data_IF_235632153818
#
_entry.id   IF_235632153818
#
_cell.length_a   1.000
_cell.length_b   1.000
_cell.length_c   1.000
_cell.angle_alpha   90.00
_cell.angle_beta   90.00
_cell.angle_gamma   90.00
#
_symmetry.space_group_name_H-M   'P 1'
#
loop_
_entity.id
_entity.type
_entity.pdbx_description
1 polymer ?
#
# COMPACT_ATOMS: atom_id res chain seq x y z
N UNK A 1 6.55 10.61 6.28
CA UNK A 1 5.84 9.84 7.17
C UNK A 1 5.19 8.32 6.62
N UNK A 2 4.91 8.44 5.57
CA UNK A 2 4.55 7.12 4.73
C UNK A 2 5.83 6.05 4.75
N UNK A 3 7.05 6.61 4.82
CA UNK A 3 8.51 5.84 4.82
C UNK A 3 8.39 4.80 6.03
N UNK A 4 7.95 5.69 7.62
CA UNK A 4 7.96 4.76 8.49
C UNK A 4 6.88 3.49 8.32
N UNK A 5 5.67 3.71 7.47
CA UNK A 5 4.37 3.04 6.94
C UNK A 5 4.95 1.51 6.01
N UNK A 6 6.28 2.12 5.26
CA UNK A 6 6.93 1.47 4.68
C UNK A 6 7.98 0.13 5.24
N UNK A 7 8.42 1.09 6.22
CA UNK A 7 9.63 0.71 7.21
C UNK A 7 8.79 -0.93 8.10
N UNK A 8 7.81 -0.89 8.60
CA UNK A 8 6.72 -1.69 9.35
C UNK A 8 6.30 -2.61 8.34
N UNK A 9 5.66 -2.07 7.28
CA UNK A 9 6.01 -3.54 5.96
C UNK A 9 6.81 -4.24 5.90
N UNK A 10 7.91 -3.81 5.35
CA UNK A 10 9.52 -4.50 5.16
C UNK A 10 9.68 -5.06 5.71
N UNK A 11 9.53 -4.80 7.18
CA UNK A 11 9.94 -6.60 8.15
C UNK A 11 8.89 -7.55 8.24
N UNK A 12 8.08 -7.58 7.30
CA UNK A 12 6.75 -8.47 7.78
C UNK A 12 7.62 -9.80 7.46
N UNK A 13 8.74 -10.27 6.02
CA UNK A 13 8.67 -10.90 5.40
C UNK A 13 9.72 -12.25 6.34
N UNK A 14 10.36 -11.00 7.69
CA UNK A 14 11.48 -11.72 8.38
C UNK A 14 10.30 -12.31 9.35
N UNK A 15 9.20 -11.53 9.64
CA UNK A 15 8.45 -12.16 11.36
C UNK A 15 7.83 -13.33 10.43
N UNK A 16 7.13 -13.67 9.63
CA UNK A 16 6.94 -14.54 8.82
C UNK A 16 8.13 -15.63 8.37
N UNK A 17 9.08 -15.66 7.73
CA UNK A 17 9.78 -16.36 8.31
C UNK A 17 10.85 -16.91 9.89
N UNK A 18 10.61 -16.22 10.79
CA UNK A 18 10.96 -16.53 12.15
C UNK A 18 9.68 -16.77 12.22
N UNK A 19 8.18 -17.30 11.81
CA UNK A 19 7.47 -17.87 12.66
C UNK A 19 7.06 -16.96 14.04
N UNK A 20 7.31 -15.56 13.76
CA UNK A 20 7.03 -14.60 15.36
C UNK A 20 5.48 -14.18 14.88
N UNK A 21 4.56 -14.93 15.25
CA UNK A 21 3.25 -14.97 15.02
C UNK A 21 2.70 -13.66 15.99
N UNK A 22 3.53 -13.30 17.50
CA UNK A 22 3.08 -12.19 18.00
C UNK A 22 3.57 -10.68 17.45
N UNK A 23 4.68 -11.39 17.02
CA UNK A 23 5.34 -10.01 16.55
C UNK A 23 4.60 -9.26 15.13
N UNK A 24 4.18 -10.55 14.44
CA UNK A 24 3.12 -9.68 13.28
C UNK A 24 1.90 -9.00 13.57
N UNK A 25 1.20 -9.68 14.80
CA UNK A 25 0.35 -8.95 15.27
C UNK A 25 0.25 -7.47 15.90
N UNK A 26 1.85 -7.39 16.56
CA UNK A 26 2.31 -6.27 17.16
C UNK A 26 2.38 -5.55 16.39
N UNK A 27 2.96 -5.71 14.91
CA UNK A 27 3.32 -4.84 13.80
C UNK A 27 2.50 -3.84 13.06
N UNK A 28 1.14 -5.06 12.70
CA UNK A 28 -0.21 -4.56 12.19
C UNK A 28 -0.42 -3.73 13.17
N UNK A 29 -0.68 -3.77 14.59
CA UNK A 29 -1.49 -2.82 15.57
C UNK A 29 -0.42 -1.27 15.53
N UNK A 30 1.15 -1.70 15.74
CA UNK A 30 1.97 -0.02 15.48
C UNK A 30 1.49 0.50 14.00
N UNK A 31 1.22 -0.67 13.38
CA UNK A 31 1.21 0.41 11.71
C UNK A 31 0.05 1.01 11.61
N UNK A 32 -0.91 0.30 12.54
CA UNK A 32 -2.57 1.71 12.46
C UNK A 32 -2.33 2.59 13.49
N UNK A 33 -1.77 2.73 14.54
CA UNK A 33 -1.04 3.78 15.27
C UNK A 33 -0.51 4.59 14.71
N UNK A 34 0.33 4.21 14.02
CA UNK A 34 1.82 5.48 12.90
C UNK A 34 0.87 6.69 11.87
N UNK A 35 -0.17 6.17 11.78
CA UNK A 35 -1.53 7.40 11.20
C UNK A 35 -1.71 8.56 11.70
N UNK A 36 -2.48 8.32 12.85
CA UNK A 36 -2.68 8.83 14.12
C UNK A 36 -1.87 9.78 14.49
N UNK A 37 -0.66 9.46 14.94
CA UNK A 37 0.62 9.32 16.04
C UNK A 37 0.97 11.16 15.24
N UNK A 38 1.18 10.15 13.60
CA UNK A 38 1.90 11.66 12.75
C UNK A 38 0.56 13.29 13.04
N UNK A 39 -0.73 12.75 12.34
CA UNK A 39 -1.71 13.30 12.08
C UNK A 39 -1.34 14.55 13.78
N UNK A 40 -1.16 13.96 15.09
CA UNK A 40 -0.93 14.39 16.56
C UNK A 40 -0.39 15.27 16.46
N UNK A 41 1.53 14.38 15.95
CA UNK A 41 2.32 15.24 15.99
C UNK A 41 2.21 16.93 15.33
N UNK A 42 1.93 16.52 13.48
CA UNK A 42 1.64 17.63 12.79
C UNK A 42 0.75 18.89 13.21
N UNK A 43 -0.57 18.30 14.21
CA UNK A 43 -1.68 19.33 14.96
C UNK A 43 -1.00 19.81 15.69
N UNK A 44 -0.03 19.43 16.61
CA UNK A 44 0.68 20.30 17.78
C UNK A 44 1.62 21.33 17.23
N UNK A 45 2.97 20.86 16.17
CA UNK A 45 3.44 21.46 15.56
C UNK A 45 3.09 22.96 15.20
N UNK A 46 1.33 23.02 14.38
CA UNK A 46 0.59 23.80 13.77
C UNK A 46 0.20 24.73 14.95
N UNK A 47 -0.11 24.28 16.03
CA UNK A 47 -0.55 25.00 17.68
C UNK A 47 0.39 25.68 17.64
N UNK A 48 1.71 25.13 17.86
CA UNK A 48 2.93 26.13 17.98
C UNK A 48 3.55 26.97 17.54
N UNK A 49 3.42 26.82 15.67
CA UNK A 49 3.62 27.63 14.99
C UNK A 49 2.96 28.87 14.81
N UNK A 50 1.66 28.16 15.13
CA UNK A 50 0.51 29.72 15.18
C UNK A 50 0.05 30.34 15.65
N UNK A 51 0.76 29.59 17.42
CA UNK A 51 0.35 30.61 18.47
C UNK A 51 -1.06 30.84 18.88
N UNK A 52 -1.44 31.94 19.83
CA UNK A 52 -3.03 32.42 20.18
C UNK A 52 -3.03 33.17 18.73
N UNK A 53 -2.41 33.04 17.64
CA UNK A 53 -3.34 33.95 16.45
C UNK A 53 -4.41 33.18 16.21
N UNK A 54 -5.65 33.21 16.04
CA UNK A 54 -6.71 32.63 15.32
C UNK A 54 -6.61 32.37 14.34
N UNK A 55 -7.09 31.34 13.85
CA UNK A 55 -7.45 30.39 12.69
C UNK A 55 -8.45 31.54 12.21
N UNK A 56 -8.57 33.13 11.32
CA UNK A 56 -9.65 33.23 10.91
C UNK A 56 -10.25 32.20 10.11
N UNK A 57 -11.40 32.55 9.60
CA UNK A 57 -12.32 31.29 8.75
C UNK A 57 -11.85 30.92 7.64
N UNK A 58 -11.18 32.06 6.57
CA UNK A 58 -10.78 31.66 5.67
C UNK A 58 -9.02 30.87 5.75
N UNK A 59 -8.65 30.64 6.77
CA UNK A 59 -7.56 29.85 6.94
C UNK A 59 -7.00 28.63 6.60
N UNK A 60 -8.08 27.86 6.65
CA UNK A 60 -8.35 26.21 6.44
C UNK A 60 -7.99 26.82 4.69
N UNK A 61 -8.74 27.34 4.38
CA UNK A 61 -9.12 27.34 2.60
C UNK A 61 -7.38 28.04 1.76
N UNK A 62 -6.80 28.94 2.37
CA UNK A 62 -5.70 28.96 2.36
C UNK A 62 -4.36 28.69 2.28
N UNK A 63 -4.71 27.54 3.55
CA UNK A 63 -3.73 26.50 3.48
C UNK A 63 -4.34 24.78 2.73
N UNK A 64 -5.21 25.06 2.40
CA UNK A 64 -5.02 23.89 1.36
C UNK A 64 -5.32 24.38 0.04
N UNK A 65 -5.28 25.93 -0.99
CA UNK A 65 -4.94 26.28 -1.86
C UNK A 65 -3.37 26.01 -2.06
N UNK A 66 -2.59 26.33 -1.18
CA UNK A 66 -1.20 25.90 -0.72
C UNK A 66 -0.75 24.75 -1.01
N UNK A 67 -1.56 23.87 -0.48
CA UNK A 67 -1.04 22.67 0.02
C UNK A 67 -1.60 21.46 -1.70
N UNK A 68 -2.72 22.42 -2.86
CA UNK A 68 -3.00 21.83 -3.71
C UNK A 68 -2.14 22.29 -4.62
N UNK A 69 -1.58 23.66 -4.93
CA UNK A 69 -0.04 23.60 -5.54
C UNK A 69 1.06 22.62 -5.30
N UNK A 70 1.19 21.72 -3.97
CA UNK A 70 2.13 20.88 -4.10
C UNK A 70 2.27 19.49 -4.06
N UNK A 71 0.72 19.53 -4.24
CA UNK A 71 0.34 17.97 -5.21
C UNK A 71 0.49 17.54 -6.17
N UNK A 72 0.75 18.49 -7.33
CA UNK A 72 1.53 17.71 -8.82
C UNK A 72 2.88 17.22 -8.99
N UNK A 73 3.52 17.20 -8.34
CA UNK A 73 4.79 16.59 -8.42
C UNK A 73 5.02 15.28 -7.29
N UNK A 74 3.71 15.17 -6.20
CA UNK A 74 3.57 14.13 -5.49
C UNK A 74 2.88 13.18 -6.03
N UNK A 75 3.87 11.75 -6.04
CA UNK A 75 3.12 10.61 -6.69
C UNK A 75 2.17 9.65 -5.48
N UNK A 76 2.06 10.24 -4.41
CA UNK A 76 1.05 9.53 -3.48
C UNK A 76 -0.23 10.89 -2.61
N UNK A 77 -0.81 11.58 -3.96
CA UNK A 77 -1.72 12.77 -3.49
C UNK A 77 -2.30 11.91 -2.53
N UNK A 78 -3.16 11.22 -3.23
CA UNK A 78 -4.13 10.50 -2.22
C UNK A 78 -4.12 10.28 -1.12
N UNK A 79 -3.37 9.94 -0.72
CA UNK A 79 -2.97 9.93 0.54
C UNK A 79 -2.22 10.88 1.14
N UNK A 80 -1.83 11.66 0.80
CA UNK A 80 -1.45 13.62 1.09
C UNK A 80 -2.93 14.45 1.28
N UNK A 81 -3.75 14.27 0.40
CA UNK A 81 -4.87 14.80 0.73
C UNK A 81 -6.06 13.99 1.94
N UNK A 82 -5.83 13.04 1.90
CA UNK A 82 -6.25 12.68 2.96
C UNK A 82 -5.74 12.37 4.44
N UNK A 83 -4.41 12.56 4.02
CA UNK A 83 -3.79 13.33 5.75
C UNK A 83 -3.71 14.35 5.77
N UNK A 84 -4.12 15.86 4.89
CA UNK A 84 -4.59 16.55 4.99
C UNK A 84 -5.98 16.71 5.93
N UNK A 85 -7.20 15.97 4.95
CA UNK A 85 -8.27 16.04 5.76
C UNK A 85 -8.20 15.53 7.09
N UNK A 86 -7.47 14.77 7.49
CA UNK A 86 -7.14 14.18 9.25
C UNK A 86 -6.10 15.23 10.13
N UNK A 87 -5.61 15.87 9.87
CA UNK A 87 -5.29 17.12 10.22
C UNK A 87 -6.19 18.42 10.42
N UNK A 88 -7.16 18.46 9.26
CA UNK A 88 -7.49 19.44 9.55
C UNK A 88 -8.74 19.40 10.50
N UNK A 89 -9.64 17.56 10.29
CA UNK A 89 -10.40 17.15 11.22
C UNK A 89 -10.23 17.32 12.67
N UNK A 90 -8.77 16.78 13.30
CA UNK A 90 -8.34 17.12 13.77
C UNK A 90 -8.30 18.61 14.53
N UNK A 91 -7.88 19.33 13.91
CA UNK A 91 -7.68 21.17 14.46
C UNK A 91 -9.09 21.51 14.36
N UNK A 92 -9.99 21.34 13.63
CA UNK A 92 -11.31 21.96 13.85
C UNK A 92 -12.39 20.38 15.13
N UNK A 93 -11.53 19.80 15.62
CA UNK A 93 -12.76 18.76 16.01
C UNK A 93 -13.84 18.54 14.97
N UNK A 94 -13.74 17.99 13.92
CA UNK A 94 -14.41 17.35 12.91
C UNK A 94 -15.73 18.89 12.72
N UNK A 95 -15.44 19.61 12.78
CA UNK A 95 -16.79 20.35 13.03
C UNK A 95 -16.54 21.73 11.05
N UNK A 96 -17.04 21.84 10.81
CA UNK A 96 -17.00 23.14 9.60
C UNK A 96 -16.56 22.25 8.43
N UNK A 97 -16.76 20.96 8.30
CA UNK A 97 -16.44 20.45 7.20
C UNK A 97 -17.36 20.21 5.70
N UNK A 98 -16.42 21.48 4.88
CA UNK A 98 -16.92 21.58 3.72
C UNK A 98 -15.67 21.57 2.64
N UNK A 99 -16.34 21.73 1.17
CA UNK A 99 -15.45 21.52 0.09
C UNK A 99 -14.27 22.23 -0.46
N UNK A 100 -14.58 23.81 0.19
CA UNK A 100 -13.65 25.08 0.22
C UNK A 100 -12.31 24.44 1.27
N UNK A 101 -12.31 24.38 2.18
CA UNK A 101 -11.35 23.32 3.62
C UNK A 101 -11.28 22.07 3.45
N UNK A 102 -11.53 20.98 2.94
CA UNK A 102 -11.45 20.05 2.70
C UNK A 102 -11.10 19.28 1.58
N UNK A 103 -10.50 18.40 1.14
CA UNK A 103 -10.67 17.30 -0.37
C UNK A 103 -11.44 16.04 0.50
N UNK A 104 -13.08 16.47 0.00
CA UNK A 104 -13.98 15.82 -0.34
C UNK A 104 -13.73 15.16 -1.76
N UNK A 105 -13.70 15.37 -2.70
CA UNK A 105 -12.88 15.31 -3.98
C UNK A 105 -11.34 15.13 -4.14
N UNK A 106 -10.96 14.57 -5.15
CA UNK A 106 -9.53 14.71 -5.30
C UNK A 106 -9.17 16.11 -5.81
N UNK A 107 -8.44 16.64 -5.90
CA UNK A 107 -7.96 17.87 -6.56
C UNK A 107 -7.54 17.56 -7.62
N UNK A 108 -6.57 16.09 -8.00
CA UNK A 108 -5.78 15.70 -8.83
C UNK A 108 -6.73 15.33 -9.88
N UNK A 109 -6.43 15.20 -11.09
CA UNK A 109 -6.81 14.17 -12.16
C UNK A 109 -6.68 13.02 -12.15
N UNK A 110 -7.78 11.81 -12.38
CA UNK A 110 -8.11 10.34 -11.79
C UNK A 110 -6.65 9.36 -12.73
N UNK A 111 -6.11 9.74 -13.45
CA UNK A 111 -5.59 8.88 -14.46
C UNK A 111 -4.30 9.87 -14.55
N UNK A 112 -3.52 10.10 -13.96
CA UNK A 112 -2.07 11.07 -13.66
C UNK A 112 -0.65 10.83 -13.78
N UNK A 113 -0.54 9.53 -12.96
CA UNK A 113 0.34 8.64 -13.39
C UNK A 113 0.10 7.51 -13.61
N UNK A 114 0.09 7.22 -15.22
CA UNK A 114 0.03 6.02 -16.31
C UNK A 114 1.23 5.25 -16.62
N UNK A 115 2.72 5.98 -16.44
CA UNK A 115 3.80 5.72 -16.59
C UNK A 115 3.55 5.10 -14.87
N UNK A 116 3.72 3.37 -14.65
CA UNK A 116 4.36 3.24 -13.18
C UNK A 116 6.08 3.01 -13.08
N UNK A 117 6.64 3.95 -12.32
CA UNK A 117 7.94 3.99 -12.81
C UNK A 117 8.70 2.51 -12.58
N UNK A 118 8.35 1.28 -11.92
CA UNK A 118 8.56 -0.03 -11.59
C UNK A 118 7.46 -1.05 -12.05
N UNK A 119 7.64 -1.46 -12.61
CA UNK A 119 5.90 -2.85 -12.76
C UNK A 119 6.06 -3.34 -11.03
N UNK A 120 4.79 -3.46 -11.31
CA UNK A 120 4.29 -3.99 -10.03
C UNK A 120 4.31 -5.65 -9.98
N UNK A 121 4.27 -6.05 -11.14
CA UNK A 121 4.21 -7.68 -11.77
C UNK A 121 4.83 -8.24 -12.57
N UNK A 122 5.32 -8.91 -12.62
CA UNK A 122 6.38 -9.91 -13.74
C UNK A 122 5.07 -10.80 -14.53
N UNK A 123 5.16 -11.10 -15.64
CA UNK A 123 4.92 -12.26 -16.31
C UNK A 123 5.25 -13.10 -16.97
N UNK A 124 4.40 -14.24 -16.72
CA UNK A 124 5.15 -15.68 -17.02
C UNK A 124 4.20 -16.33 -17.96
N UNK A 125 5.07 -16.76 -19.01
CA UNK A 125 4.10 -18.14 -19.80
C UNK A 125 4.69 -19.38 -19.43
N UNK A 126 3.50 -20.00 -19.76
CA UNK A 126 3.74 -21.43 -19.29
C UNK A 126 4.72 -22.24 -20.60
N UNK A 127 4.03 -21.72 -21.86
CA UNK A 127 4.83 -22.22 -23.04
C UNK A 127 5.02 -23.82 -23.35
N UNK A 128 3.23 -24.56 -22.66
CA UNK A 128 3.00 -25.78 -22.83
C UNK A 128 3.99 -26.86 -21.59
N UNK A 129 4.47 -26.25 -21.00
CA UNK A 129 5.44 -26.67 -19.54
C UNK A 129 5.09 -25.78 -18.00
N UNK A 130 3.57 -26.07 -17.94
CA UNK A 130 3.23 -25.47 -16.79
C UNK A 130 3.52 -25.25 -14.95
N UNK A 131 4.32 -27.01 -15.25
CA UNK A 131 4.91 -27.49 -13.68
C UNK A 131 6.31 -26.49 -14.05
N UNK A 132 7.43 -26.66 -15.09
CA UNK A 132 8.46 -25.90 -14.79
C UNK A 132 8.35 -24.30 -14.81
N UNK A 133 7.28 -23.46 -15.61
CA UNK A 133 6.82 -22.11 -15.29
C UNK A 133 6.54 -22.09 -13.70
N UNK A 134 5.66 -22.48 -12.92
CA UNK A 134 5.23 -22.61 -11.36
C UNK A 134 6.25 -22.94 -11.04
N UNK A 135 7.84 -23.86 -11.02
CA UNK A 135 8.49 -24.08 -10.12
C UNK A 135 9.64 -22.48 -10.31
N UNK A 136 9.20 -21.71 -11.55
CA UNK A 136 10.01 -20.48 -11.62
C UNK A 136 9.61 -19.45 -10.91
N UNK A 137 8.48 -19.37 -10.80
CA UNK A 137 7.40 -18.31 -10.15
C UNK A 137 7.99 -18.30 -8.56
N UNK A 138 8.18 -19.96 -8.29
CA UNK A 138 8.16 -20.13 -6.71
C UNK A 138 9.60 -20.21 -6.00
N UNK A 139 10.29 -20.03 -6.98
CA UNK A 139 11.80 -20.19 -6.58
C UNK A 139 12.28 -18.77 -6.52
N UNK A 140 11.61 -18.21 -7.44
CA UNK A 140 12.21 -16.89 -7.74
C UNK A 140 11.27 -15.61 -6.33
N UNK A 141 11.01 -16.15 -5.26
CA UNK A 141 10.51 -15.74 -4.28
C UNK A 141 11.35 -15.70 -3.05
N UNK A 142 11.32 -14.21 -2.25
CA UNK A 142 12.40 -13.94 -1.54
C UNK A 142 12.65 -14.70 -0.22
N UNK A 143 11.82 -15.32 -0.23
CA UNK A 143 11.42 -16.65 1.29
C UNK A 143 13.13 -17.29 1.39
N UNK A 144 13.36 -17.18 2.56
CA UNK A 144 14.82 -17.81 2.79
C UNK A 144 14.86 -19.32 3.30
N UNK A 145 13.43 -19.99 3.22
CA UNK A 145 13.01 -21.04 4.34
C UNK A 145 13.09 -22.09 2.94
N UNK A 146 13.70 -23.48 3.07
CA UNK A 146 12.88 -24.29 3.00
C UNK A 146 11.66 -24.85 2.21
N UNK A 147 11.75 -25.08 1.27
CA UNK A 147 10.10 -26.04 0.90
C UNK A 147 9.74 -27.35 1.63
N UNK A 148 8.83 -27.91 1.91
CA UNK A 148 8.64 -28.98 2.42
C UNK A 148 8.73 -29.90 1.66
N UNK A 149 7.98 -29.79 0.51
CA UNK A 149 7.61 -30.71 -0.62
C UNK A 149 7.40 -29.66 -2.14
N UNK A 150 7.96 -28.81 -2.69
CA UNK A 150 7.82 -28.24 -4.12
C UNK A 150 7.31 -28.99 -4.92
N UNK A 151 7.81 -29.99 -5.17
CA UNK A 151 7.15 -30.69 -6.38
C UNK A 151 6.00 -31.21 -6.27
N UNK A 152 5.19 -31.73 -4.85
CA UNK A 152 3.68 -31.84 -4.80
C UNK A 152 3.34 -30.65 -4.74
N UNK A 153 3.50 -29.54 -4.20
CA UNK A 153 2.98 -27.87 -4.15
C UNK A 153 2.83 -27.41 -5.80
N UNK A 154 3.72 -28.33 -6.74
CA UNK A 154 3.28 -27.20 -7.62
C UNK A 154 2.38 -28.69 -8.45
N UNK A 155 2.53 -29.97 -7.81
CA UNK A 155 1.30 -30.74 -8.94
C UNK A 155 -0.22 -30.09 -8.60
N UNK A 156 0.04 -29.55 -7.40
CA UNK A 156 -1.45 -29.42 -6.61
C UNK A 156 -2.12 -28.21 -7.64
N UNK A 157 -1.04 -26.88 -7.39
CA UNK A 157 -1.33 -26.25 -8.65
C UNK A 157 -1.78 -26.45 -9.88
N UNK A 158 -0.96 -27.08 -10.69
CA UNK A 158 -1.09 -27.98 -11.84
C UNK A 158 -2.74 -28.43 -11.88
N UNK A 159 -2.96 -29.44 -11.04
CA UNK A 159 -4.44 -29.92 -11.16
C UNK A 159 -5.38 -28.75 -10.79
N UNK A 160 -4.79 -28.09 -10.06
CA UNK A 160 -5.94 -27.11 -9.75
C UNK A 160 -6.61 -26.48 -10.73
N UNK A 161 -4.91 -25.92 -12.10
CA UNK A 161 -5.37 -25.50 -12.98
C UNK A 161 -6.27 -25.89 -14.17
N UNK A 162 -6.09 -26.63 -14.30
CA UNK A 162 -6.32 -28.24 -15.42
C UNK A 162 -7.78 -28.48 -14.90
N UNK A 163 -7.95 -28.29 -13.51
CA UNK A 163 -9.91 -28.85 -13.30
C UNK A 163 -10.64 -27.56 -13.98
N UNK A 164 -9.89 -26.24 -13.53
CA UNK A 164 -10.35 -25.05 -14.10
C UNK A 164 -10.16 -24.55 -15.40
N UNK A 165 -10.02 -25.26 -16.47
CA UNK A 165 -9.30 -24.23 -17.40
C UNK A 165 -9.23 -25.56 -18.62
N UNK A 166 -9.46 -25.53 -20.26
CA UNK A 166 -8.94 -26.40 -21.00
C UNK A 166 -7.94 -26.43 -21.58
N UNK A 167 -6.83 -27.37 -21.98
CA UNK A 167 -5.59 -27.33 -22.09
C UNK A 167 -5.10 -26.14 -23.17
N UNK A 168 -5.98 -25.94 -24.22
CA UNK A 168 -5.78 -24.72 -25.00
C UNK A 168 -5.75 -23.93 -24.22
N UNK A 169 -6.39 -23.11 -23.50
CA UNK A 169 -6.64 -22.47 -22.58
C UNK A 169 -5.25 -22.07 -21.81
N UNK A 170 -4.90 -23.09 -21.11
CA UNK A 170 -3.62 -23.13 -20.41
C UNK A 170 -1.90 -22.83 -21.31
N UNK A 171 -1.95 -23.46 -22.48
CA UNK A 171 -1.18 -23.41 -23.32
C UNK A 171 -0.60 -21.88 -23.90
N UNK A 172 -1.99 -21.44 -24.41
CA UNK A 172 -2.12 -20.02 -24.63
C UNK A 172 -1.69 -19.02 -23.16
N UNK A 173 -1.58 -19.04 -22.21
CA UNK A 173 -1.95 -18.09 -20.51
C UNK A 173 -0.49 -17.57 -20.44
N UNK A 174 -0.58 -16.22 -20.12
CA UNK A 174 0.04 -15.57 -19.08
C UNK A 174 -0.59 -15.18 -17.88
N UNK A 175 0.71 -15.52 -17.14
CA UNK A 175 0.23 -15.23 -15.73
C UNK A 175 0.65 -13.97 -15.13
N UNK A 176 0.11 -12.81 -14.49
CA UNK A 176 0.73 -11.91 -14.03
C UNK A 176 1.08 -12.12 -12.37
N UNK A 177 2.04 -12.15 -12.08
CA UNK A 177 2.72 -12.19 -10.50
C UNK A 177 2.88 -11.03 -10.41
N UNK A 178 2.53 -10.52 -8.60
CA UNK A 178 2.86 -9.52 -8.40
C UNK A 178 4.58 -9.83 -7.86
N UNK A 179 5.00 -8.31 -7.56
CA UNK A 179 6.53 -8.64 -7.06
C UNK A 179 7.00 -8.65 -5.88
N UNK A 180 5.71 -7.93 -4.80
CA UNK A 180 5.47 -8.42 -3.35
C UNK A 180 4.71 -9.49 -2.98
N UNK A 181 5.27 -10.10 -1.88
CA UNK A 181 4.41 -11.11 -1.42
C UNK A 181 3.26 -10.35 -0.42
N UNK A 182 1.77 -10.74 -0.29
CA UNK A 182 0.85 -10.09 0.69
C UNK A 182 1.17 -10.74 1.78
N UNK A 183 1.77 -10.34 2.89
CA UNK A 183 1.54 -10.99 4.26
C UNK A 183 0.37 -10.88 4.94
N UNK A 184 -0.71 -11.87 5.35
CA UNK A 184 -1.25 -11.77 6.95
C UNK A 184 -1.26 -13.21 7.60
N UNK A 185 -0.97 -12.96 9.03
CA UNK A 185 -1.19 -13.52 9.72
C UNK A 185 -0.06 -15.01 9.83
N UNK A 186 -0.83 -15.82 9.34
CA UNK A 186 0.53 -17.30 9.38
C UNK A 186 0.79 -17.51 7.71
#
# INVERSE_FOLDING_TARGET
QYGRFLEVTAGAQQRFEQADWPAVQQAMKKRIHLYDHHVGLVVEQLKCITGQKYFDADFPSRVKAVYIDLLPDYPRFEIAESFFNSVYCRLFKHRDLTPDKLFVFSSQPERRFRDIPRPLARDFTANGDLPAMLRSVLSDLPLRLPWEDLTRDIRYITQALQRAFSPQQLTGATFQIANELFYRNK
#
